data_IF_897034304874
#
_entry.id   IF_897034304874
#
_cell.length_a   1.000
_cell.length_b   1.000
_cell.length_c   1.000
_cell.angle_alpha   90.00
_cell.angle_beta   90.00
_cell.angle_gamma   90.00
#
_symmetry.space_group_name_H-M   'P 1'
#
loop_
_entity.id
_entity.type
_entity.pdbx_description
1 polymer ?
#
# COMPACT_ATOMS: atom_id res chain seq x y z
N UNK A 1 -0.84 -24.71 -1.53
CA UNK A 1 -1.83 -23.80 -1.84
C UNK A 1 -1.15 -22.44 -1.70
N UNK A 2 -1.00 -21.28 -2.75
CA UNK A 2 -0.81 -19.95 -2.53
C UNK A 2 -0.95 -19.15 -1.63
N UNK A 3 -0.42 -18.21 -0.59
CA UNK A 3 -0.98 -17.37 0.21
C UNK A 3 -2.01 -16.30 -0.44
N UNK A 4 -1.64 -16.14 -1.99
CA UNK A 4 -2.18 -15.19 -2.72
C UNK A 4 -3.53 -15.74 -3.36
N UNK A 5 -3.45 -17.11 -3.35
CA UNK A 5 -4.85 -17.77 -3.80
C UNK A 5 -6.20 -17.66 -2.43
N UNK A 6 -5.37 -18.53 -1.55
CA UNK A 6 -6.58 -18.46 -0.66
C UNK A 6 -6.66 -17.00 0.06
N UNK A 7 -6.55 -16.12 -0.18
CA UNK A 7 -6.42 -14.65 0.18
C UNK A 7 -7.43 -14.27 -0.82
N UNK A 8 -7.41 -14.50 -2.44
CA UNK A 8 -8.52 -14.73 -3.25
C UNK A 8 -9.84 -14.90 -3.08
N UNK A 9 -9.62 -16.08 -2.73
CA UNK A 9 -11.07 -16.72 -2.31
C UNK A 9 -11.62 -16.25 -0.96
N UNK A 10 -10.95 -15.93 -0.18
CA UNK A 10 -11.35 -14.93 0.74
C UNK A 10 -11.40 -13.51 0.64
N UNK A 11 -11.41 -13.23 -0.07
CA UNK A 11 -11.72 -11.47 -0.34
C UNK A 11 -12.88 -11.54 -1.45
N UNK A 12 -13.17 -12.69 -2.51
CA UNK A 12 -13.95 -12.24 -3.93
C UNK A 12 -14.40 -13.47 -4.58
N UNK A 13 -15.32 -13.47 -4.38
CA UNK A 13 -16.38 -15.07 -5.06
C UNK A 13 -15.66 -14.91 -7.00
N UNK A 14 -15.00 -14.09 -7.50
CA UNK A 14 -15.06 -14.00 -8.66
C UNK A 14 -13.55 -13.73 -8.98
N UNK A 15 -12.43 -13.90 -9.11
CA UNK A 15 -11.36 -13.17 -8.72
C UNK A 15 -10.23 -14.06 -10.18
N UNK A 16 -9.19 -13.27 -10.80
CA UNK A 16 -8.18 -13.28 -11.42
C UNK A 16 -7.05 -13.50 -10.41
N UNK A 17 -6.03 -14.58 -10.22
CA UNK A 17 -4.75 -14.41 -9.84
C UNK A 17 -3.71 -14.30 -10.72
N UNK A 18 -2.23 -13.26 -10.99
CA UNK A 18 -0.95 -13.75 -11.80
C UNK A 18 -0.57 -13.55 -11.15
N UNK A 19 1.01 -13.66 -11.53
CA UNK A 19 2.32 -13.64 -11.16
C UNK A 19 3.14 -12.35 -12.37
N UNK A 20 3.17 -11.22 -11.38
CA UNK A 20 4.13 -10.34 -12.19
C UNK A 20 5.71 -10.69 -12.33
N UNK A 21 6.38 -10.36 -13.32
CA UNK A 21 7.74 -10.00 -13.45
C UNK A 21 8.85 -9.61 -12.34
N UNK A 22 8.27 -8.79 -11.53
CA UNK A 22 8.82 -8.55 -10.35
C UNK A 22 8.78 -9.57 -9.19
N UNK A 23 7.99 -10.32 -9.97
CA UNK A 23 7.68 -11.66 -8.29
C UNK A 23 6.95 -11.40 -7.38
N UNK A 24 6.06 -10.24 -7.87
CA UNK A 24 4.83 -9.95 -6.87
C UNK A 24 3.90 -10.85 -7.16
N UNK A 25 2.50 -11.09 -6.24
CA UNK A 25 1.57 -11.58 -7.02
C UNK A 25 0.50 -10.74 -6.82
N UNK A 26 -0.64 -10.40 -7.87
CA UNK A 26 -1.75 -9.82 -8.15
C UNK A 26 -3.09 -10.69 -8.35
N UNK A 27 -4.34 -9.81 -7.38
CA UNK A 27 -5.52 -10.50 -7.61
C UNK A 27 -6.42 -9.64 -8.16
N UNK A 28 -7.32 -9.66 -9.07
CA UNK A 28 -7.63 -8.83 -9.69
C UNK A 28 -9.17 -9.18 -9.19
N UNK A 29 -10.11 -8.70 -9.20
CA UNK A 29 -11.61 -8.70 -9.47
C UNK A 29 -12.30 -7.83 -9.82
N UNK A 30 -12.74 -8.47 -11.18
CA UNK A 30 -13.12 -7.78 -12.56
C UNK A 30 -14.73 -7.38 -11.52
N UNK A 31 -15.56 -8.43 -11.19
CA UNK A 31 -16.82 -8.26 -10.84
C UNK A 31 -17.13 -6.70 -9.91
N UNK A 32 -15.86 -6.26 -8.83
CA UNK A 32 -15.94 -5.43 -8.35
C UNK A 32 -15.19 -4.25 -8.70
N UNK A 33 -14.33 -4.30 -9.81
CA UNK A 33 -13.51 -3.38 -10.44
C UNK A 33 -12.26 -2.86 -9.87
N UNK A 34 -11.37 -4.08 -8.91
CA UNK A 34 -10.27 -3.59 -7.53
C UNK A 34 -9.80 -4.72 -7.93
N UNK A 35 -7.95 -4.68 -7.51
CA UNK A 35 -7.29 -4.99 -7.48
C UNK A 35 -6.36 -5.16 -6.36
N UNK A 36 -5.86 -6.05 -6.20
CA UNK A 36 -4.44 -6.54 -4.77
C UNK A 36 -3.57 -6.65 -5.43
N UNK A 37 -2.03 -6.03 -5.27
CA UNK A 37 -0.84 -6.79 -5.26
C UNK A 37 0.09 -7.00 -3.96
N UNK A 38 0.42 -8.18 -3.99
CA UNK A 38 1.10 -8.91 -2.92
C UNK A 38 2.47 -8.51 -3.65
N UNK A 39 3.28 -8.12 -2.61
CA UNK A 39 5.01 -7.59 -3.14
C UNK A 39 5.81 -8.15 -2.43
N UNK A 40 7.04 -9.10 -2.07
CA UNK A 40 7.94 -8.81 -1.66
C UNK A 40 8.45 -7.38 -0.93
N UNK A 41 8.48 -7.01 0.57
CA UNK A 41 8.95 -5.29 0.99
C UNK A 41 10.22 -5.28 1.37
N UNK A 42 11.26 -6.55 0.81
CA UNK A 42 12.59 -6.11 1.34
C UNK A 42 13.02 -6.86 2.70
N UNK A 43 12.23 -6.86 3.93
CA UNK A 43 11.99 -7.26 4.92
C UNK A 43 11.68 -8.77 5.03
N UNK A 44 12.23 -9.51 5.75
CA UNK A 44 12.48 -11.18 6.00
C UNK A 44 10.63 -11.49 6.39
N UNK A 45 10.07 -12.21 5.46
CA UNK A 45 9.15 -12.42 5.71
C UNK A 45 7.72 -11.08 5.86
N UNK A 46 8.18 -10.17 4.99
CA UNK A 46 7.36 -9.09 4.77
C UNK A 46 6.84 -8.64 3.70
N UNK A 47 5.70 -8.66 3.60
CA UNK A 47 4.85 -8.26 2.43
C UNK A 47 4.21 -6.85 2.39
N UNK A 48 4.58 -5.80 0.92
CA UNK A 48 3.55 -4.49 0.88
C UNK A 48 2.43 -5.16 0.19
N UNK A 49 1.74 -5.05 0.44
CA UNK A 49 0.16 -4.64 0.16
C UNK A 49 -0.13 -3.37 -0.77
N UNK A 50 -0.90 -3.17 -2.29
CA UNK A 50 -1.15 -2.52 -2.79
C UNK A 50 -2.67 -2.74 -3.50
N UNK A 51 -3.02 -1.55 -2.86
CA UNK A 51 -4.19 -1.63 -3.65
C UNK A 51 -5.13 -0.44 -4.42
N UNK A 52 -6.23 -1.12 -5.49
CA UNK A 52 -6.42 -0.15 -6.33
C UNK A 52 -7.65 -0.38 -7.39
N UNK A 53 -7.86 0.61 -7.99
CA UNK A 53 -9.24 0.42 -8.82
C UNK A 53 -8.65 -0.17 -10.45
N UNK A 54 -9.49 -1.10 -11.18
CA UNK A 54 -9.87 -1.30 -12.13
C UNK A 54 -10.54 -0.12 -12.73
N UNK A 55 -9.93 0.45 -13.84
CA UNK A 55 -10.36 1.37 -14.77
C UNK A 55 -11.53 1.04 -15.79
N UNK A 56 -12.46 1.45 -16.62
CA UNK A 56 -12.93 0.88 -17.84
C UNK A 56 -11.88 0.75 -18.70
N UNK A 57 -12.22 -0.45 -19.49
CA UNK A 57 -11.13 -0.66 -20.51
C UNK A 57 -9.52 -1.71 -19.82
N UNK A 58 -10.23 -2.45 -18.56
CA UNK A 58 -9.50 -3.05 -17.66
C UNK A 58 -7.50 -3.28 -17.52
N UNK A 59 -7.81 -1.86 -17.51
CA UNK A 59 -6.67 -0.99 -17.10
C UNK A 59 -6.68 -1.53 -15.60
N UNK A 60 -5.22 -1.41 -14.68
CA UNK A 60 -5.35 -1.30 -13.50
C UNK A 60 -4.62 0.02 -13.21
N UNK A 61 -5.83 0.97 -12.28
CA UNK A 61 -4.96 2.30 -12.08
C UNK A 61 -3.69 2.03 -11.23
N UNK A 62 -3.14 2.71 -11.18
CA UNK A 62 -2.17 3.25 -9.96
C UNK A 62 -2.83 2.66 -8.46
N UNK A 63 -1.63 2.45 -7.38
CA UNK A 63 -2.24 1.64 -6.33
C UNK A 63 -3.13 3.18 -5.17
N UNK A 64 -3.80 3.20 -4.47
CA UNK A 64 -4.61 4.25 -3.55
C UNK A 64 -3.89 4.66 -2.50
N UNK A 65 -3.44 2.42 -1.78
CA UNK A 65 -3.72 2.66 -0.58
C UNK A 65 -2.97 1.58 -0.65
N UNK A 66 -1.53 1.63 0.30
CA UNK A 66 -0.33 0.56 0.63
C UNK A 66 -0.13 0.43 1.85
N UNK A 67 0.51 -0.70 2.35
CA UNK A 67 0.74 -1.21 3.57
C UNK A 67 1.75 -2.32 3.92
N UNK A 68 2.48 -2.04 4.56
CA UNK A 68 3.59 -3.33 4.83
C UNK A 68 2.88 -4.41 6.09
N UNK A 69 2.77 -5.99 5.52
CA UNK A 69 1.95 -6.77 6.86
C UNK A 69 3.17 -7.90 6.68
N UNK A 70 3.69 -8.17 8.12
CA UNK A 70 4.25 -9.12 8.07
C UNK A 70 3.61 -10.68 8.22
N UNK A 71 3.77 -11.83 7.16
CA UNK A 71 3.53 -12.38 7.07
C UNK A 71 3.58 -13.78 8.19
N UNK A 72 4.06 -13.74 8.82
CA UNK A 72 3.94 -14.91 10.48
C UNK A 72 2.74 -14.26 10.77
N UNK A 73 1.85 -13.18 10.89
CA UNK A 73 0.78 -13.02 11.33
C UNK A 73 -0.40 -14.00 11.20
N UNK A 74 -0.07 -14.57 9.98
CA UNK A 74 -1.29 -15.15 8.97
C UNK A 74 -2.11 -14.89 8.49
N UNK A 75 -2.61 -15.85 7.53
CA UNK A 75 -3.82 -15.07 6.26
C UNK A 75 -5.21 -14.40 7.00
N UNK A 76 -5.57 -14.51 8.23
CA UNK A 76 -6.95 -13.83 8.43
C UNK A 76 -6.31 -12.04 8.67
N UNK A 77 -5.37 -12.19 9.19
CA UNK A 77 -4.69 -10.70 9.56
C UNK A 77 -4.70 -9.83 8.13
N UNK A 78 -3.48 -10.63 7.19
CA UNK A 78 -3.90 -10.08 5.51
C UNK A 78 -5.00 -9.83 5.24
N UNK A 79 -6.17 -10.79 5.17
CA UNK A 79 -7.32 -10.63 4.85
C UNK A 79 -7.95 -9.01 5.40
N UNK A 80 -7.58 -9.19 6.51
CA UNK A 80 -8.29 -8.12 7.21
C UNK A 80 -7.67 -6.44 6.65
N UNK A 81 -6.40 -7.01 6.62
CA UNK A 81 -5.68 -5.32 6.20
C UNK A 81 -6.07 -5.12 4.67
N UNK A 82 -6.09 -6.33 3.54
CA UNK A 82 -6.59 -6.13 2.31
C UNK A 82 -7.97 -5.79 2.45
N UNK A 83 -8.59 -5.98 3.41
CA UNK A 83 -9.98 -5.28 3.26
C UNK A 83 -10.01 -3.96 3.73
N UNK A 84 -9.65 -3.42 4.48
CA UNK A 84 -9.15 -1.91 4.85
C UNK A 84 -8.51 -1.09 3.66
N UNK A 85 -7.35 -1.52 2.89
CA UNK A 85 -7.21 -0.79 2.06
C UNK A 85 -7.88 -1.04 1.11
N UNK A 86 -8.43 -1.89 0.51
CA UNK A 86 -9.83 -1.80 -0.62
C UNK A 86 -11.01 -0.83 -0.25
N UNK A 87 -11.56 -0.68 1.41
CA UNK A 87 -12.08 0.20 2.14
C UNK A 87 -11.40 1.34 1.44
N UNK A 88 -10.62 1.76 1.71
CA UNK A 88 -9.64 3.13 1.75
C UNK A 88 -9.72 3.75 0.40
N UNK A 89 -9.69 2.62 -0.86
CA UNK A 89 -9.27 3.07 -1.87
C UNK A 89 -10.71 3.25 -2.52
N UNK A 90 -12.11 2.65 -1.89
CA UNK A 90 -13.36 2.99 -2.38
C UNK A 90 -14.12 4.53 -1.83
N UNK A 91 -13.70 4.70 -0.45
CA UNK A 91 -13.72 5.83 -0.35
C UNK A 91 -13.45 7.31 -0.85
N UNK A 92 -11.96 7.05 -2.02
CA UNK A 92 -11.69 8.00 -2.06
C UNK A 92 -12.41 8.61 -3.13
N UNK A 93 -13.48 7.46 -4.03
CA UNK A 93 -14.72 7.81 -4.98
C UNK A 93 -15.93 8.57 -4.18
N UNK A 94 -15.92 8.75 -3.16
CA UNK A 94 -17.04 9.61 -2.47
C UNK A 94 -16.81 10.59 -2.22
N UNK A 95 -15.83 11.00 -2.01
CA UNK A 95 -14.85 12.46 -2.15
C UNK A 95 -14.76 13.11 -3.41
N UNK A 96 -15.16 12.85 -4.49
CA UNK A 96 -15.17 13.13 -5.82
C UNK A 96 -16.92 12.86 -6.47
N UNK A 97 -17.79 13.34 -6.18
CA UNK A 97 -18.95 13.91 -6.66
C UNK A 97 -19.79 15.20 -6.03
N UNK A 98 -20.21 16.31 -6.82
CA UNK A 98 -20.36 16.54 -8.03
C UNK A 98 -20.48 18.05 -7.85
N UNK A 99 -19.57 18.83 -8.51
CA UNK A 99 -20.14 20.37 -8.79
C UNK A 99 -19.37 21.41 -9.03
N UNK A 100 -19.13 21.61 -9.73
CA UNK A 100 -19.01 23.11 -10.60
C UNK A 100 -18.40 22.96 -12.16
N UNK A 101 -19.37 23.13 -13.30
CA UNK A 101 -18.93 22.53 -14.74
C UNK A 101 -18.41 24.15 -14.98
N UNK A 102 -17.56 23.98 -15.94
CA UNK A 102 -17.01 25.16 -17.27
C UNK A 102 -15.89 26.22 -17.08
N UNK A 103 -14.74 25.74 -17.69
CA UNK A 103 -14.12 25.97 -18.89
C UNK A 103 -12.51 25.94 -19.43
N UNK A 104 -11.81 25.89 -19.80
CA UNK A 104 -11.85 25.29 -21.63
C UNK A 104 -10.55 25.40 -22.06
N UNK A 105 -10.85 24.83 -22.91
CA UNK A 105 -9.50 24.62 -24.16
C UNK A 105 -8.39 24.61 -23.92
N UNK A 106 -7.49 24.04 -24.26
CA UNK A 106 -6.97 23.71 -25.66
C UNK A 106 -5.42 23.17 -25.46
N UNK A 107 -4.83 22.55 -26.08
CA UNK A 107 -4.72 21.28 -27.60
C UNK A 107 -3.64 20.28 -26.96
N UNK A 108 -3.80 18.93 -28.15
CA UNK A 108 -2.80 18.44 -28.14
C UNK A 108 -1.79 19.18 -29.10
N UNK A 109 -0.55 18.73 -29.93
CA UNK A 109 -0.22 16.74 -29.40
C UNK A 109 1.44 16.71 -29.35
N UNK A 110 1.79 15.40 -29.16
CA UNK A 110 2.56 14.52 -29.69
C UNK A 110 3.86 15.54 -30.03
N UNK A 111 5.31 14.76 -29.65
CA UNK A 111 6.52 14.28 -30.26
C UNK A 111 7.84 13.85 -29.65
N UNK A 112 8.13 13.14 -29.57
CA UNK A 112 9.69 12.72 -29.21
C UNK A 112 10.66 13.46 -28.59
N UNK A 113 12.15 13.22 -28.13
CA UNK A 113 12.95 13.45 -28.10
C UNK A 113 13.15 13.68 -26.43
N UNK A 114 14.44 12.05 -26.38
CA UNK A 114 15.57 12.03 -25.63
C UNK A 114 16.20 12.60 -26.15
N UNK A 115 17.76 13.01 -24.95
CA UNK A 115 18.69 13.21 -24.29
C UNK A 115 19.44 14.57 -23.58
N UNK A 116 19.74 14.76 -22.39
CA UNK A 116 21.10 15.56 -22.31
C UNK A 116 20.55 16.48 -20.60
N UNK A 117 21.57 16.38 -19.91
CA UNK A 117 21.83 17.51 -19.24
C UNK A 117 23.13 18.01 -19.88
N UNK A 118 23.62 18.88 -18.58
CA UNK A 118 24.06 19.12 -17.38
C UNK A 118 24.00 20.84 -16.92
N UNK A 119 24.42 21.16 -15.11
CA UNK A 119 24.69 22.50 -14.89
C UNK A 119 24.05 23.90 -14.89
N UNK A 120 23.59 24.42 -14.26
CA UNK A 120 24.21 24.99 -12.83
C UNK A 120 23.92 26.06 -12.47
N UNK A 121 22.87 26.51 -11.21
CA UNK A 121 23.33 27.93 -10.09
C UNK A 121 21.79 27.88 -9.09
N UNK A 122 22.89 27.44 -8.04
CA UNK A 122 21.78 27.71 -6.64
C UNK A 122 22.04 28.70 -6.14
N UNK A 123 21.87 29.35 -5.10
CA UNK A 123 21.03 28.44 -3.81
C UNK A 123 20.44 29.16 -2.83
N UNK A 124 19.04 28.68 -2.22
CA UNK A 124 18.47 29.28 -0.98
C UNK A 124 18.09 28.16 -0.07
N UNK A 125 18.53 28.53 1.83
CA UNK A 125 18.33 27.70 2.33
C UNK A 125 16.87 27.19 2.89
N UNK A 126 16.12 26.19 3.32
CA UNK A 126 15.30 25.78 4.23
C UNK A 126 15.84 24.74 5.07
N UNK A 127 16.34 24.83 5.88
CA UNK A 127 16.49 23.93 6.53
C UNK A 127 15.35 23.49 7.46
N UNK A 128 15.15 21.99 7.99
CA UNK A 128 13.84 21.76 8.53
C UNK A 128 13.58 20.44 9.44
N UNK A 129 15.48 19.88 9.89
CA UNK A 129 14.97 18.70 10.71
C UNK A 129 13.74 17.97 10.68
N UNK A 130 12.98 16.93 10.61
CA UNK A 130 11.97 15.84 10.89
C UNK A 130 12.32 14.60 10.82
N UNK A 131 12.83 14.15 9.99
CA UNK A 131 12.82 12.43 10.00
C UNK A 131 12.95 11.54 11.11
N UNK A 132 13.90 12.33 12.52
CA UNK A 132 14.37 12.38 13.89
C UNK A 132 13.36 11.95 14.69
N UNK A 133 12.22 13.10 14.46
CA UNK A 133 11.05 13.12 14.97
C UNK A 133 10.22 11.72 15.21
N UNK A 134 9.75 11.46 14.32
CA UNK A 134 9.01 10.33 13.53
C UNK A 134 9.60 9.13 13.77
N UNK A 135 10.70 8.93 13.51
CA UNK A 135 11.69 7.51 14.12
C UNK A 135 11.95 7.85 15.34
N UNK A 136 11.73 8.13 16.39
CA UNK A 136 12.25 8.82 17.57
C UNK A 136 11.09 7.63 18.43
N UNK A 137 9.51 8.48 17.72
CA UNK A 137 8.16 7.67 18.06
C UNK A 137 7.85 6.24 17.62
N UNK A 138 8.75 6.03 16.49
CA UNK A 138 8.50 4.25 16.14
C UNK A 138 9.06 3.83 17.23
N UNK A 139 10.59 4.49 17.62
CA UNK A 139 11.50 3.63 18.88
C UNK A 139 10.86 3.47 20.09
N UNK A 140 10.35 4.28 20.60
CA UNK A 140 9.13 4.65 21.63
C UNK A 140 8.22 3.76 21.83
N UNK A 141 7.57 3.41 20.53
CA UNK A 141 6.66 2.84 20.38
C UNK A 141 7.15 1.22 20.35
N UNK A 142 8.18 1.00 19.78
CA UNK A 142 8.79 -1.04 20.03
C UNK A 142 8.98 -0.74 20.95
N UNK A 143 9.82 0.21 21.76
CA UNK A 143 10.39 -0.05 23.23
C UNK A 143 9.03 -0.51 24.40
N UNK A 144 8.16 0.39 24.52
CA UNK A 144 6.57 -0.15 24.89
C UNK A 144 6.22 -1.49 24.88
N UNK A 145 6.39 -1.60 23.47
CA UNK A 145 5.50 -2.84 22.81
C UNK A 145 6.50 -4.27 23.85
N UNK A 146 7.97 -4.01 23.49
CA UNK A 146 8.73 -4.76 23.85
C UNK A 146 9.04 -4.73 25.46
N UNK A 147 8.45 -3.77 26.54
CA UNK A 147 8.73 -4.02 27.33
C UNK A 147 7.04 -4.69 28.17
N UNK A 148 6.42 -4.07 27.79
CA UNK A 148 4.52 -4.70 27.74
C UNK A 148 4.52 -6.22 28.26
N UNK A 149 5.12 -6.49 26.68
CA UNK A 149 5.73 -7.91 26.44
C UNK A 149 5.84 -8.86 27.73
N UNK A 150 7.05 -8.01 27.85
CA UNK A 150 8.40 -8.70 28.94
C UNK A 150 7.26 -8.39 30.28
N UNK A 151 6.97 -7.72 30.62
CA UNK A 151 6.01 -7.08 31.53
C UNK A 151 5.07 -8.17 32.06
N UNK A 152 4.41 -8.65 30.91
CA UNK A 152 3.37 -9.80 30.56
C UNK A 152 3.86 -10.89 30.93
N UNK A 153 4.98 -11.21 30.29
CA UNK A 153 5.77 -12.89 30.72
C UNK A 153 6.44 -12.83 32.01
N UNK A 154 6.73 -11.64 32.53
CA UNK A 154 7.95 -11.80 34.31
C UNK A 154 6.73 -12.29 34.80
N UNK A 155 5.71 -10.80 35.02
CA UNK A 155 4.46 -10.54 35.78
C UNK A 155 3.39 -11.88 35.90
N UNK A 156 3.58 -12.83 35.15
CA UNK A 156 3.16 -13.46 35.23
C UNK A 156 3.66 -14.96 36.12
N UNK A 157 5.11 -14.92 35.91
CA UNK A 157 6.34 -15.54 36.85
C UNK A 157 6.69 -14.94 38.06
N UNK A 158 5.65 -13.68 38.31
CA UNK A 158 5.81 -13.39 39.92
C UNK A 158 4.77 -13.37 41.09
N UNK A 159 3.68 -14.16 40.18
CA UNK A 159 2.55 -14.80 40.93
C UNK A 159 2.42 -15.93 41.30
N UNK A 160 4.12 -16.85 41.19
CA UNK A 160 3.71 -18.27 41.52
C UNK A 160 4.67 -18.13 42.52
#
# INVERSE_FOLDING_TARGET
>A
MCVAKELAETLWREHSVYRERSGGMVIRGEHVQRWISLAPAGGRGEVLVRAGRILDGGTTAPARSEAVVPLPAGTGELAATCRRLLAEAAGDTVRVVPGRAASGRTDRPRRFGRPRGPRSSGPRNAGGRHTRFSSWLIIACVAGVIALFAYSTYGDAAQS
#
